data_IF_185639839215
#
_entry.id   IF_185639839215
#
_cell.length_a   1.000
_cell.length_b   1.000
_cell.length_c   1.000
_cell.angle_alpha   90.00
_cell.angle_beta   90.00
_cell.angle_gamma   90.00
#
_symmetry.space_group_name_H-M   'P 1'
#
loop_
_entity.id
_entity.type
_entity.pdbx_description
1 polymer ?
#
# COMPACT_ATOMS: atom_id res chain seq x y z
N UNK A 1 13.12 17.12 -4.74
CA UNK A 1 12.09 16.18 -3.37
C UNK A 1 11.47 15.04 -3.69
N UNK A 2 12.09 13.82 -3.11
CA UNK A 2 11.20 12.74 -3.35
C UNK A 2 9.69 12.46 -3.03
N UNK A 3 9.09 12.07 -3.67
CA UNK A 3 7.82 11.42 -3.64
C UNK A 3 7.10 10.01 -3.74
N UNK A 4 6.54 9.23 -2.94
CA UNK A 4 6.41 7.98 -3.00
C UNK A 4 5.16 8.08 -3.08
N UNK A 5 4.69 7.40 -3.30
CA UNK A 5 3.04 7.14 -3.23
C UNK A 5 3.15 4.94 -3.20
N UNK A 6 2.04 5.03 -2.09
CA UNK A 6 2.09 3.30 -2.09
C UNK A 6 0.53 3.27 -1.97
N UNK A 7 0.10 2.49 -3.03
CA UNK A 7 -1.54 2.16 -2.84
C UNK A 7 -1.89 0.93 -2.60
N UNK A 8 -2.73 0.81 -1.22
CA UNK A 8 -3.04 -0.85 -1.23
C UNK A 8 -4.35 -1.11 -1.25
N UNK A 9 -4.77 -2.00 -1.00
CA UNK A 9 -6.08 -2.64 -0.86
C UNK A 9 -6.75 -1.77 0.28
N UNK A 10 -8.00 -1.66 0.31
CA UNK A 10 -8.49 -0.94 1.69
C UNK A 10 -9.23 -2.52 2.26
N UNK A 11 -8.11 -3.29 2.90
CA UNK A 11 -8.83 -4.53 3.84
C UNK A 11 -7.82 -4.46 5.22
N UNK A 12 -7.82 -3.57 5.58
CA UNK A 12 -7.44 -3.48 6.83
C UNK A 12 -6.49 -2.65 7.40
N UNK A 13 -5.36 -2.22 6.80
CA UNK A 13 -4.04 -1.50 6.72
C UNK A 13 -4.09 -0.40 7.92
N UNK A 14 -3.50 -1.15 9.32
CA UNK A 14 -4.27 0.35 10.43
C UNK A 14 -3.06 1.10 10.43
N UNK A 15 -3.57 2.35 11.22
CA UNK A 15 -2.59 3.43 11.02
C UNK A 15 -1.19 3.67 11.43
N UNK A 16 -0.88 2.31 12.76
CA UNK A 16 0.25 1.89 13.08
C UNK A 16 1.28 1.71 11.45
N UNK A 17 0.31 0.45 10.83
CA UNK A 17 1.29 0.23 10.04
C UNK A 17 1.31 1.40 8.60
N UNK A 18 0.75 2.20 8.37
CA UNK A 18 0.92 3.48 7.26
C UNK A 18 1.97 3.93 8.52
N UNK A 19 1.76 4.15 9.46
CA UNK A 19 3.38 5.16 10.39
C UNK A 19 4.80 4.26 10.10
N UNK A 20 4.79 2.95 10.43
CA UNK A 20 5.64 2.20 9.73
C UNK A 20 6.39 2.36 8.71
N UNK A 21 5.43 2.17 7.35
CA UNK A 21 5.47 2.24 5.87
C UNK A 21 6.44 3.57 5.76
N UNK A 22 5.12 4.94 6.21
CA UNK A 22 6.02 6.49 5.91
C UNK A 22 7.04 6.24 6.48
N UNK A 23 7.44 6.05 7.62
CA UNK A 23 8.49 6.44 8.47
C UNK A 23 9.49 5.31 8.01
N UNK A 24 9.92 4.17 6.97
CA UNK A 24 10.69 3.28 6.86
C UNK A 24 10.90 3.83 5.30
N UNK A 25 10.15 3.95 4.51
CA UNK A 25 10.12 4.31 3.12
C UNK A 25 11.16 5.82 3.43
N UNK A 26 10.70 7.01 4.10
CA UNK A 26 11.55 7.89 4.34
C UNK A 26 12.83 8.17 4.32
N UNK A 27 13.00 6.47 5.39
CA UNK A 27 14.42 6.71 5.74
C UNK A 27 14.98 5.70 4.68
N UNK A 28 14.48 4.73 4.17
CA UNK A 28 15.10 4.27 2.67
C UNK A 28 16.11 5.66 2.19
N UNK A 29 14.91 6.41 1.35
CA UNK A 29 15.02 7.66 0.92
C UNK A 29 15.89 8.10 1.50
N UNK A 30 16.04 8.53 2.76
CA UNK A 30 16.53 9.40 3.08
C UNK A 30 18.69 8.62 2.80
N UNK A 31 18.86 7.62 3.41
CA UNK A 31 20.07 6.98 3.00
C UNK A 31 20.36 6.69 1.70
N UNK A 32 19.39 6.12 0.67
CA UNK A 32 19.74 6.06 -0.24
C UNK A 32 20.17 7.26 -1.33
N UNK A 33 19.56 8.40 -1.00
CA UNK A 33 19.38 9.79 -2.06
C UNK A 33 19.86 10.44 -1.23
N UNK A 34 20.60 10.62 0.02
CA UNK A 34 21.03 11.40 0.58
C UNK A 34 20.55 12.45 0.62
N UNK A 35 19.43 12.66 0.83
CA UNK A 35 18.35 13.54 1.03
C UNK A 35 17.64 13.83 2.55
N UNK A 36 17.55 14.80 2.85
CA UNK A 36 16.69 14.99 4.23
C UNK A 36 15.39 14.99 4.55
N UNK A 37 15.09 14.13 5.47
CA UNK A 37 13.93 13.39 5.86
C UNK A 37 13.16 14.76 5.50
N UNK A 38 13.12 15.78 6.05
CA UNK A 38 11.64 16.87 5.55
C UNK A 38 11.68 17.09 3.90
N UNK A 39 12.29 16.46 3.21
CA UNK A 39 12.17 16.62 1.96
C UNK A 39 11.72 15.27 0.72
N UNK A 40 11.28 14.52 1.77
CA UNK A 40 10.65 13.47 1.29
C UNK A 40 8.67 13.15 1.63
N UNK A 41 8.20 13.07 0.64
CA UNK A 41 6.78 12.77 0.64
C UNK A 41 6.39 11.51 0.75
N UNK A 42 5.54 10.81 1.59
CA UNK A 42 4.90 9.63 1.24
C UNK A 42 3.32 9.69 1.03
N UNK A 43 2.66 9.37 0.37
CA UNK A 43 1.20 9.33 0.45
C UNK A 43 0.67 7.71 -0.09
N UNK A 44 -0.01 7.52 1.49
CA UNK A 44 -0.70 6.12 1.12
C UNK A 44 -2.24 6.07 0.52
N UNK A 45 -2.64 5.67 -0.37
CA UNK A 45 -4.01 5.58 -0.86
C UNK A 45 -4.51 3.83 -0.20
N UNK A 46 -5.87 3.97 0.38
CA UNK A 46 -6.21 2.77 -0.01
C UNK A 46 -7.46 2.74 -0.96
N UNK A 47 -7.59 1.98 -1.43
CA UNK A 47 -8.05 1.48 -2.56
C UNK A 47 -8.98 0.88 -2.43
N UNK A 48 -10.75 0.87 -2.57
CA UNK A 48 -11.50 -0.08 -2.14
C UNK A 48 -11.28 -1.57 -3.34
N UNK A 49 -11.65 -2.71 -2.78
CA UNK A 49 -11.36 -3.84 -4.10
C UNK A 49 -12.04 -3.69 -4.91
N UNK A 50 -13.03 -3.26 -4.74
CA UNK A 50 -13.72 -2.97 -6.09
C UNK A 50 -13.04 -2.50 -7.70
N UNK A 51 -12.39 -1.07 -7.26
CA UNK A 51 -11.39 0.02 -7.65
C UNK A 51 -10.14 -0.59 -8.16
N UNK A 52 -9.73 -2.34 -7.62
CA UNK A 52 -8.64 -2.90 -7.72
C UNK A 52 -8.18 -4.24 -8.66
N UNK A 53 -8.01 -3.66 -9.97
CA UNK A 53 -8.13 -5.30 -11.08
C UNK A 53 -7.16 -5.84 -11.12
N UNK A 54 -6.98 -7.12 -11.49
CA UNK A 54 -5.69 -8.15 -11.46
C UNK A 54 -6.28 -9.24 -12.46
N UNK A 55 -5.54 -9.13 -13.28
CA UNK A 55 -5.59 -10.22 -14.66
C UNK A 55 -7.22 -9.86 -14.97
N UNK A 56 -7.69 -8.75 -15.07
CA UNK A 56 -8.60 -8.49 -15.79
C UNK A 56 -10.09 -9.01 -14.74
N UNK A 57 -10.21 -9.32 -13.21
CA UNK A 57 -10.82 -9.52 -12.63
C UNK A 57 -10.74 -8.44 -11.22
N UNK A 58 -11.50 -7.70 -10.41
CA UNK A 58 -11.55 -7.02 -9.46
C UNK A 58 -10.93 -8.00 -8.39
N UNK A 59 -10.45 -7.53 -7.55
CA UNK A 59 -9.87 -7.61 -6.03
C UNK A 59 -10.88 -8.32 -5.19
N UNK A 60 -12.24 -8.14 -5.13
CA UNK A 60 -13.82 -8.43 -4.81
C UNK A 60 -14.24 -9.66 -4.91
N UNK A 61 -13.54 -9.73 -6.79
CA UNK A 61 -14.29 -10.97 -7.10
C UNK A 61 -12.73 -12.18 -6.51
N UNK A 62 -11.86 -11.89 -6.46
CA UNK A 62 -10.58 -12.29 -6.31
C UNK A 62 -10.77 -13.28 -4.62
N UNK A 63 -11.12 -12.10 -3.75
CA UNK A 63 -11.13 -12.39 -2.67
C UNK A 63 -12.26 -13.68 -2.62
N UNK A 64 -13.78 -13.34 -2.67
CA UNK A 64 -14.84 -13.88 -3.02
C UNK A 64 -14.42 -15.77 -3.45
N UNK A 65 -13.60 -15.46 -4.73
CA UNK A 65 -13.52 -17.14 -5.03
C UNK A 65 -12.38 -17.56 -4.07
N UNK A 66 -11.36 -16.99 -3.40
CA UNK A 66 -10.22 -17.54 -2.28
C UNK A 66 -11.48 -17.63 -0.77
N UNK A 67 -12.54 -17.15 -0.95
CA UNK A 67 -12.95 -17.64 0.38
C UNK A 67 -13.75 -19.22 0.37
N UNK A 68 -14.10 -18.71 -0.78
CA UNK A 68 -15.04 -20.06 -1.75
C UNK A 68 -14.19 -21.26 -1.36
N UNK A 69 -12.76 -21.32 -2.33
CA UNK A 69 -11.80 -22.29 -2.19
C UNK A 69 -11.48 -22.34 -0.80
N UNK A 70 -11.13 -21.66 0.09
CA UNK A 70 -10.15 -21.42 1.31
C UNK A 70 -11.03 -22.56 2.32
N UNK A 71 -12.12 -22.96 2.09
CA UNK A 71 -13.07 -23.84 3.16
C UNK A 71 -12.77 -24.76 2.81
N UNK A 72 -12.01 -25.33 1.64
CA UNK A 72 -11.29 -26.88 2.00
C UNK A 72 -10.64 -27.37 2.91
#
# INVERSE_FOLDING_TARGET
MPYVNIKVTDEGVTAEQKRQLIEGVTELLERVLNKPRYATSVVIDEVATDNWGVGGESVTTLRNKERNSGQR
#
